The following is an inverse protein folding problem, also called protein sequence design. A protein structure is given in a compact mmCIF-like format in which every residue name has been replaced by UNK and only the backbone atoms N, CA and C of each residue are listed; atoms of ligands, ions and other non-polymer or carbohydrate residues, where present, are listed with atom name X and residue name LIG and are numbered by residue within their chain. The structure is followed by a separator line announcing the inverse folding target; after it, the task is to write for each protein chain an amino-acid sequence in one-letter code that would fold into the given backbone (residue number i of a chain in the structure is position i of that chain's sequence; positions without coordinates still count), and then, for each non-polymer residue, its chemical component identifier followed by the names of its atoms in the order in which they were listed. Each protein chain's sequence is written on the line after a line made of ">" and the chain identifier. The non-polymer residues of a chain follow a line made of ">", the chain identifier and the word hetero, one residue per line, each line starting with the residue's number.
data_IF_502777809225
#
_entry.id   IF_502777809225
#
_cell.length_a   1.000
_cell.length_b   1.000
_cell.length_c   1.000
_cell.angle_alpha   90.00
_cell.angle_beta   90.00
_cell.angle_gamma   90.00
#
_symmetry.space_group_name_H-M   'P 1'
#
loop_
_entity.id
_entity.type
_entity.pdbx_description
1 polymer ?
#
# COMPACT_ATOMS: atom_id res chain seq x y z
N UNK A 1 23.40 -32.39 -16.33
CA UNK A 1 22.65 -31.85 -15.69
C UNK A 1 22.22 -30.44 -15.85
N UNK A 2 21.98 -29.46 -16.99
CA UNK A 2 21.96 -28.24 -17.11
C UNK A 2 20.44 -27.90 -18.16
N UNK A 3 19.75 -26.84 -17.52
CA UNK A 3 19.40 -26.01 -18.21
C UNK A 3 18.01 -26.14 -18.79
N UNK A 4 17.77 -27.54 -18.68
CA UNK A 4 16.28 -27.94 -19.23
C UNK A 4 15.35 -27.88 -18.43
N UNK A 5 15.53 -27.66 -17.31
CA UNK A 5 14.53 -27.40 -16.21
C UNK A 5 13.52 -26.52 -15.88
N UNK A 6 13.04 -25.74 -16.82
CA UNK A 6 12.78 -24.70 -17.04
C UNK A 6 11.93 -24.91 -18.47
N UNK A 7 11.23 -25.39 -18.64
CA UNK A 7 10.49 -25.99 -19.45
C UNK A 7 8.95 -25.78 -19.55
N UNK A 8 7.94 -24.95 -20.75
CA UNK A 8 6.86 -24.61 -19.71
C UNK A 8 6.15 -26.04 -19.46
N UNK A 9 6.19 -26.97 -19.90
CA UNK A 9 5.25 -28.03 -19.93
C UNK A 9 6.05 -28.45 -18.23
N UNK A 10 7.37 -28.11 -17.67
CA UNK A 10 7.59 -28.54 -16.62
C UNK A 10 7.34 -27.77 -15.50
N UNK A 11 6.78 -26.71 -15.45
CA UNK A 11 6.20 -25.58 -15.06
C UNK A 11 4.30 -25.85 -14.99
N UNK A 12 4.00 -26.21 -15.65
CA UNK A 12 2.50 -27.00 -16.24
C UNK A 12 2.54 -28.10 -15.71
N UNK A 13 3.22 -29.10 -15.36
CA UNK A 13 2.65 -30.31 -15.31
C UNK A 13 1.77 -30.01 -13.69
N UNK A 14 0.55 -31.44 -14.23
CA UNK A 14 -0.45 -31.50 -13.19
C UNK A 14 0.11 -32.10 -12.04
N UNK A 15 1.08 -33.07 -12.01
CA UNK A 15 1.84 -34.10 -10.70
C UNK A 15 3.14 -33.24 -10.58
N UNK A 16 3.19 -32.08 -9.71
CA UNK A 16 4.28 -31.40 -9.60
C UNK A 16 5.05 -32.32 -7.96
N UNK A 17 6.79 -32.56 -8.74
CA UNK A 17 7.07 -34.22 -7.94
C UNK A 17 7.50 -33.15 -6.89
N UNK A 18 7.79 -32.07 -7.05
CA UNK A 18 8.68 -31.23 -5.59
C UNK A 18 7.57 -30.03 -5.47
N UNK A 19 7.60 -29.69 -4.20
CA UNK A 19 7.44 -28.55 -3.68
C UNK A 19 7.91 -26.99 -4.36
N UNK A 20 9.06 -27.17 -4.65
CA UNK A 20 9.53 -25.94 -5.54
C UNK A 20 8.28 -26.28 -6.77
N UNK A 21 8.57 -27.07 -7.89
CA UNK A 21 7.88 -27.21 -8.83
C UNK A 21 6.36 -26.48 -8.72
N UNK A 22 5.87 -27.24 -7.82
CA UNK A 22 4.42 -26.35 -7.45
C UNK A 22 4.67 -25.19 -6.78
N UNK A 23 5.42 -24.46 -6.36
CA UNK A 23 4.76 -23.37 -6.32
C UNK A 23 5.59 -22.65 -7.23
N UNK A 24 6.64 -22.66 -8.08
CA UNK A 24 7.08 -22.20 -9.49
C UNK A 24 6.20 -22.17 -9.87
N UNK A 25 5.00 -23.23 -10.44
CA UNK A 25 4.15 -23.35 -11.29
C UNK A 25 2.61 -22.59 -11.30
N UNK A 26 2.52 -22.26 -10.17
CA UNK A 26 1.24 -21.60 -9.45
C UNK A 26 1.86 -20.42 -9.67
N UNK A 27 2.61 -19.81 -9.82
CA UNK A 27 3.59 -18.25 -9.87
C UNK A 27 3.56 -17.79 -10.92
N UNK A 28 3.98 -18.95 -11.49
CA UNK A 28 4.05 -18.54 -13.35
C UNK A 28 2.47 -18.53 -14.28
N UNK A 29 1.63 -19.65 -13.27
CA UNK A 29 0.31 -18.98 -13.75
C UNK A 29 -0.57 -17.88 -13.53
N UNK A 30 -0.29 -17.41 -12.15
CA UNK A 30 -0.69 -16.15 -11.77
C UNK A 30 0.27 -15.32 -12.45
N UNK A 31 1.18 -15.03 -12.82
CA UNK A 31 2.23 -14.14 -13.81
C UNK A 31 1.14 -14.20 -14.87
N UNK A 32 1.10 -15.05 -15.45
CA UNK A 32 0.75 -15.22 -16.89
C UNK A 32 -0.70 -14.75 -17.09
N UNK A 33 -1.64 -14.96 -15.92
CA UNK A 33 -2.90 -14.71 -15.89
C UNK A 33 -2.91 -12.69 -15.36
N UNK A 34 -2.45 -12.66 -14.77
CA UNK A 34 -1.81 -11.13 -14.67
C UNK A 34 -1.51 -10.50 -15.95
N UNK A 35 -0.67 -11.17 -16.42
CA UNK A 35 0.02 -10.42 -17.86
C UNK A 35 -1.00 -10.08 -18.80
N UNK A 36 -2.22 -10.82 -18.89
CA UNK A 36 -3.35 -11.09 -19.53
C UNK A 36 -4.18 -9.91 -19.43
N UNK A 37 -4.19 -9.19 -18.16
CA UNK A 37 -5.24 -8.18 -17.98
C UNK A 37 -4.61 -7.24 -18.07
N UNK A 38 -4.97 -5.94 -19.14
CA UNK A 38 -3.98 -4.94 -19.93
C UNK A 38 -4.59 -3.89 -18.31
N UNK A 39 -5.58 -4.14 -17.90
CA UNK A 39 -5.48 -2.91 -16.86
C UNK A 39 -4.60 -3.45 -15.60
N UNK A 40 -4.18 -4.75 -15.37
CA UNK A 40 -3.53 -5.12 -14.08
C UNK A 40 -2.04 -4.67 -14.49
N UNK A 41 -1.73 -4.94 -16.12
CA UNK A 41 -0.32 -4.20 -16.36
C UNK A 41 -0.10 -3.19 -16.35
N UNK A 42 -1.10 -2.41 -16.96
CA UNK A 42 -1.24 -0.64 -16.96
C UNK A 42 -0.62 -0.56 -15.24
N UNK A 43 -1.15 -0.76 -14.13
CA UNK A 43 -1.23 -0.59 -12.60
C UNK A 43 0.38 -0.80 -12.41
N UNK A 44 0.68 -2.30 -12.97
CA UNK A 44 2.29 -2.59 -12.56
C UNK A 44 2.97 -1.62 -13.18
N UNK A 45 2.94 -1.46 -14.47
CA UNK A 45 3.76 -0.45 -14.89
C UNK A 45 3.92 0.80 -14.53
N UNK A 46 2.76 1.47 -13.96
CA UNK A 46 2.93 2.81 -12.74
C UNK A 46 3.46 2.32 -11.67
N UNK A 47 3.23 1.88 -11.15
CA UNK A 47 4.19 1.25 -10.18
C UNK A 47 5.49 1.12 -10.21
N UNK A 48 5.67 0.15 -11.36
CA UNK A 48 7.23 0.18 -11.55
C UNK A 48 8.29 1.72 -11.71
N UNK A 49 7.23 2.26 -12.93
CA UNK A 49 8.17 3.99 -13.21
C UNK A 49 8.20 4.74 -12.13
N UNK A 50 7.08 4.63 -10.94
CA UNK A 50 7.09 5.00 -9.42
C UNK A 50 8.30 5.08 -8.67
N UNK A 51 8.30 3.35 -8.55
CA UNK A 51 9.65 2.81 -8.20
C UNK A 51 11.06 3.39 -8.45
N UNK A 52 11.28 3.56 -10.11
CA UNK A 52 12.35 3.74 -10.46
C UNK A 52 12.59 5.30 -10.51
N UNK A 53 11.47 6.17 -11.09
CA UNK A 53 11.68 7.71 -10.48
C UNK A 53 11.93 7.97 -9.06
N UNK A 54 11.81 6.87 -7.69
CA UNK A 54 11.99 7.57 -6.30
C UNK A 54 13.22 7.05 -6.41
N UNK A 55 13.77 5.93 -6.81
CA UNK A 55 15.05 5.35 -6.68
C UNK A 55 16.22 6.27 -7.39
N UNK A 56 16.53 6.56 -8.36
CA UNK A 56 16.58 7.58 -9.23
C UNK A 56 16.36 8.94 -9.22
N UNK A 57 15.92 9.27 -7.95
CA UNK A 57 15.42 11.05 -8.10
C UNK A 57 15.79 11.72 -8.10
N UNK A 58 17.64 11.51 -7.54
CA UNK A 58 19.06 12.18 -7.57
C UNK A 58 19.48 12.69 -8.96
N UNK A 59 19.08 11.67 -9.65
CA UNK A 59 19.58 11.63 -10.81
C UNK A 59 18.95 12.51 -11.92
N UNK A 60 17.34 12.43 -11.81
CA UNK A 60 16.20 12.57 -12.94
C UNK A 60 15.53 14.00 -12.59
N UNK A 61 15.99 14.25 -11.25
CA UNK A 61 15.69 15.92 -10.59
C UNK A 61 16.54 16.79 -11.51
N UNK A 62 16.17 17.86 -12.04
CA UNK A 62 16.76 18.33 -13.22
C UNK A 62 17.68 19.35 -11.97
N UNK A 63 16.51 20.14 -10.69
CA UNK A 63 17.17 20.96 -10.12
C UNK A 63 17.02 20.05 -8.38
N UNK A 64 17.66 21.55 -7.33
CA UNK A 64 17.08 20.64 -6.13
C UNK A 64 15.67 21.04 -5.71
N UNK A 65 15.31 19.73 -4.84
CA UNK A 65 14.09 19.97 -4.64
C UNK A 65 13.60 21.19 -3.17
N UNK A 66 14.97 21.55 -2.82
CA UNK A 66 14.54 22.35 -1.93
C UNK A 66 15.35 24.27 -1.77
N UNK A 67 16.18 24.34 -2.63
CA UNK A 67 16.47 25.63 -2.77
C UNK A 67 15.66 26.20 -3.96
N UNK A 68 15.47 27.43 -3.86
CA UNK A 68 14.67 28.24 -4.63
C UNK A 68 15.07 29.89 -4.66
N UNK A 69 14.96 31.00 -5.91
CA UNK A 69 15.45 31.42 -6.09
C UNK A 69 13.86 32.36 -6.02
N UNK A 70 13.64 33.48 -5.51
CA UNK A 70 11.82 34.35 -5.59
C UNK A 70 12.94 35.04 -6.74
N UNK A 71 13.28 35.39 -7.32
CA UNK A 71 13.76 35.83 -8.72
C UNK A 71 12.84 34.48 -9.81
N UNK A 72 12.65 33.32 -9.29
CA UNK A 72 12.41 32.11 -10.35
C UNK A 72 10.56 32.05 -9.62
N UNK A 73 10.38 33.22 -8.71
CA UNK A 73 8.53 32.96 -8.08
C UNK A 73 7.49 32.49 -8.95
N UNK A 74 6.75 31.58 -8.87
CA UNK A 74 5.42 31.39 -9.89
C UNK A 74 5.85 31.43 -11.23
N UNK A 75 6.81 31.29 -12.04
CA UNK A 75 7.18 31.28 -12.99
C UNK A 75 6.37 29.71 -13.93
N UNK A 76 5.23 30.16 -15.07
CA UNK A 76 4.96 29.01 -15.76
C UNK A 76 6.03 27.81 -16.25
N UNK A 77 5.15 26.73 -16.65
CA UNK A 77 5.87 25.65 -17.54
C UNK A 77 6.83 26.50 -18.10
N UNK A 78 8.21 26.17 -18.62
CA UNK A 78 8.99 26.08 -19.34
C UNK A 78 10.09 25.33 -19.83
N UNK A 79 10.42 25.75 -21.08
CA UNK A 79 12.10 24.54 -21.28
C UNK A 79 12.51 24.63 -19.82
N UNK A 80 12.99 25.22 -19.20
CA UNK A 80 13.69 25.68 -17.93
C UNK A 80 13.54 25.18 -16.48
N UNK A 81 11.81 24.85 -16.50
CA UNK A 81 10.93 24.25 -15.27
C UNK A 81 10.01 24.15 -16.07
N UNK A 82 9.97 22.60 -16.24
CA UNK A 82 9.02 21.55 -17.09
C UNK A 82 7.70 21.49 -16.41
N UNK A 83 7.23 21.82 -14.85
CA UNK A 83 6.09 21.95 -14.29
C UNK A 83 6.00 23.30 -14.18
N UNK A 84 6.87 24.18 -13.96
CA UNK A 84 6.97 25.17 -13.51
C UNK A 84 7.75 25.76 -12.25
N UNK A 85 7.94 26.64 -11.46
CA UNK A 85 7.85 27.03 -9.97
C UNK A 85 7.50 27.05 -9.09
N UNK A 86 7.18 26.74 -7.60
CA UNK A 86 6.41 27.13 -7.04
C UNK A 86 6.52 28.55 -6.34
N UNK A 87 5.93 29.21 -4.99
CA UNK A 87 5.63 30.09 -4.73
C UNK A 87 7.40 31.05 -3.65
N UNK A 88 8.25 30.10 -4.01
CA UNK A 88 9.23 29.83 -3.49
C UNK A 88 10.52 29.89 -4.41
N UNK A 89 9.91 29.91 -5.74
CA UNK A 89 10.65 29.75 -6.81
C UNK A 89 11.53 28.35 -6.98
N UNK A 90 10.87 27.07 -6.02
CA UNK A 90 11.47 25.46 -6.23
C UNK A 90 11.15 25.15 -7.67
N UNK A 91 11.34 24.28 -8.33
CA UNK A 91 10.97 23.46 -9.68
C UNK A 91 10.49 22.53 -8.83
N UNK A 92 9.01 22.46 -9.62
CA UNK A 92 7.99 22.02 -9.15
C UNK A 92 8.31 20.18 -9.73
N UNK A 93 8.88 19.90 -10.68
CA UNK A 93 9.08 18.70 -11.14
C UNK A 93 9.76 18.00 -10.43
N UNK A 94 10.99 18.58 -9.90
CA UNK A 94 11.99 18.58 -9.11
C UNK A 94 11.80 17.47 -7.67
N UNK A 95 10.81 18.91 -7.01
CA UNK A 95 9.79 18.45 -6.05
C UNK A 95 8.79 17.45 -6.27
N UNK A 96 8.24 17.33 -7.31
CA UNK A 96 7.23 15.96 -7.44
C UNK A 96 8.22 14.68 -7.60
N UNK A 97 9.43 14.68 -8.62
CA UNK A 97 10.10 13.39 -8.10
C UNK A 97 10.26 13.23 -6.81
N UNK A 98 11.15 14.05 -5.99
CA UNK A 98 11.69 13.64 -4.96
C UNK A 98 10.64 13.26 -3.92
N UNK A 99 9.31 14.11 -3.87
CA UNK A 99 7.88 13.49 -3.43
C UNK A 99 7.47 12.09 -3.69
N UNK A 100 8.41 11.53 -4.63
CA UNK A 100 7.83 9.81 -4.86
C UNK A 100 8.27 9.58 -3.85
N UNK A 101 9.23 9.48 -3.28
CA UNK A 101 10.02 9.13 -2.07
C UNK A 101 9.49 8.88 -1.10
N UNK A 102 8.99 9.67 -0.12
CA UNK A 102 8.05 10.35 1.05
C UNK A 102 6.79 9.81 0.45
N UNK A 103 5.52 9.57 -0.65
CA UNK A 103 4.96 8.89 -0.60
C UNK A 103 5.20 7.28 -0.39
N UNK A 104 5.82 7.08 -0.91
CA UNK A 104 6.44 5.41 -0.80
C UNK A 104 7.24 5.36 0.25
N UNK A 105 7.51 6.36 1.19
CA UNK A 105 8.28 5.55 2.46
C UNK A 105 6.65 5.46 3.60
N UNK A 106 6.28 6.29 2.93
CA UNK A 106 4.77 6.41 3.81
C UNK A 106 3.82 5.03 3.89
N UNK A 107 3.76 4.91 2.74
CA UNK A 107 2.63 3.68 1.93
C UNK A 107 3.20 2.40 2.55
N UNK A 108 4.51 2.23 2.61
CA UNK A 108 5.46 0.79 2.94
C UNK A 108 5.18 0.85 3.93
N UNK A 109 5.91 1.89 4.75
CA UNK A 109 5.60 1.94 6.73
C UNK A 109 4.44 1.45 7.15
N UNK A 110 3.36 2.30 7.04
CA UNK A 110 2.18 1.85 7.08
C UNK A 110 1.72 0.13 6.51
N UNK A 111 1.60 0.11 5.23
CA UNK A 111 1.47 -1.07 4.97
C UNK A 111 2.29 -2.49 6.54
N UNK A 112 3.73 -1.82 6.18
CA UNK A 112 4.75 -3.02 7.28
C UNK A 112 3.97 -3.38 8.59
N UNK A 113 3.75 -2.17 9.20
CA UNK A 113 3.09 -2.12 10.85
C UNK A 113 1.70 -2.31 10.61
N UNK A 114 0.70 -1.94 9.88
CA UNK A 114 -0.70 -2.61 9.97
C UNK A 114 -1.08 -3.42 9.90
N UNK A 115 -0.70 -4.09 8.51
CA UNK A 115 -1.04 -5.55 8.39
C UNK A 115 -0.48 -6.80 8.82
N UNK A 116 0.62 -6.81 9.48
CA UNK A 116 0.82 -7.55 10.52
C UNK A 116 0.14 -7.73 12.03
N UNK A 117 -0.20 -6.45 12.51
CA UNK A 117 -0.96 -6.31 13.25
C UNK A 117 -2.58 -6.55 13.53
N UNK A 118 -3.28 -6.76 12.87
CA UNK A 118 -4.41 -6.64 12.05
C UNK A 118 -4.45 -8.38 12.07
N UNK A 119 -3.30 -8.52 11.22
CA UNK A 119 -3.23 -10.33 11.10
C UNK A 119 -3.28 -10.66 11.80
N UNK A 120 -2.52 -10.45 12.77
CA UNK A 120 -2.31 -10.99 14.20
C UNK A 120 -3.21 -11.40 15.18
N UNK A 121 -4.13 -9.74 14.98
CA UNK A 121 -4.68 -9.35 15.67
C UNK A 121 -6.59 -10.24 15.58
N UNK A 122 -6.74 -10.41 14.41
CA UNK A 122 -7.62 -11.47 13.42
C UNK A 122 -7.40 -12.51 13.64
N UNK A 123 -6.47 -13.24 13.50
CA UNK A 123 -6.39 -14.80 13.24
C UNK A 123 -6.60 -14.99 14.69
N UNK A 124 -5.60 -14.13 16.23
CA UNK A 124 -6.17 -14.67 17.54
C UNK A 124 -7.43 -14.83 17.55
N UNK A 125 -8.46 -13.66 17.53
CA UNK A 125 -9.62 -13.60 17.73
C UNK A 125 -10.43 -14.49 16.99
N UNK A 126 -10.49 -14.87 15.41
CA UNK A 126 -11.19 -15.87 15.02
C UNK A 126 -10.57 -16.98 15.74
N UNK A 127 -9.41 -17.49 15.98
CA UNK A 127 -9.15 -18.98 16.55
C UNK A 127 -9.61 -19.13 18.08
N UNK A 128 -9.54 -18.28 19.10
CA UNK A 128 -10.26 -18.54 20.20
C UNK A 128 -11.44 -18.41 20.18
N UNK A 129 -12.03 -17.95 19.58
CA UNK A 129 -13.56 -17.14 19.75
C UNK A 129 -14.11 -16.66 21.01
N UNK A 130 -15.47 -16.85 21.38
CA UNK A 130 -16.03 -16.35 22.50
C UNK A 130 -15.40 -15.22 22.62
N UNK A 131 -15.37 -14.67 24.40
CA UNK A 131 -14.61 -13.44 25.05
C UNK A 131 -13.60 -12.98 24.26
N UNK A 132 -12.52 -13.66 23.58
CA UNK A 132 -11.42 -12.91 23.18
C UNK A 132 -11.85 -12.91 21.73
N UNK A 133 -12.38 -13.19 21.02
CA UNK A 133 -13.27 -12.44 19.74
C UNK A 133 -13.97 -11.11 19.98
N UNK A 134 -14.80 -11.38 21.03
CA UNK A 134 -15.79 -10.10 21.49
C UNK A 134 -14.78 -9.38 21.56
N UNK A 135 -14.12 -8.86 22.47
CA UNK A 135 -12.93 -8.22 22.88
C UNK A 135 -12.21 -7.55 21.11
N UNK A 136 -11.58 -8.08 21.43
CA UNK A 136 -10.75 -7.74 20.00
C UNK A 136 -11.38 -6.80 18.89
N UNK A 137 -12.49 -8.01 18.56
CA UNK A 137 -13.53 -7.21 17.15
C UNK A 137 -14.33 -6.05 17.94
N UNK A 138 -15.07 -5.95 19.42
CA UNK A 138 -15.32 -4.65 20.03
C UNK A 138 -14.38 -3.49 19.66
N UNK A 139 -13.27 -3.50 20.27
CA UNK A 139 -11.66 -2.82 19.97
C UNK A 139 -11.95 -2.33 18.46
N UNK A 140 -11.93 -3.05 17.28
CA UNK A 140 -12.03 -3.57 15.91
C UNK A 140 -12.75 -2.22 15.85
N UNK A 141 -14.34 -2.07 15.84
CA UNK A 141 -15.45 -2.00 15.34
C UNK A 141 -15.24 -0.66 16.13
N UNK A 142 -15.13 -0.44 17.14
CA UNK A 142 -14.85 1.13 17.28
C UNK A 142 -14.03 2.11 16.39
N UNK A 143 -12.69 1.19 16.04
CA UNK A 143 -12.27 2.08 15.02
C UNK A 143 -12.75 2.25 14.09
N UNK A 144 -13.45 1.13 13.51
CA UNK A 144 -14.18 0.99 12.11
C UNK A 144 -15.83 2.37 12.73
N UNK A 145 -15.81 2.01 13.43
CA UNK A 145 -17.13 3.27 13.35
C UNK A 145 -17.18 5.05 13.03
N UNK A 146 -16.02 5.48 12.92
CA UNK A 146 -15.11 6.63 12.52
C UNK A 146 -14.67 6.50 11.32
N UNK A 147 -14.75 7.64 10.70
CA UNK A 147 -14.19 7.55 9.06
C UNK A 147 -12.40 7.55 9.46
N UNK A 148 -11.83 6.78 8.73
CA UNK A 148 -10.37 6.98 8.82
C UNK A 148 -9.95 8.06 8.58
N UNK A 149 -10.36 8.89 8.22
CA UNK A 149 -9.38 10.38 7.68
C UNK A 149 -9.52 11.41 8.83
N UNK A 150 -10.65 11.05 9.73
CA UNK A 150 -10.99 11.95 10.69
C UNK A 150 -10.22 11.41 11.89
N UNK A 151 -10.30 9.99 12.60
CA UNK A 151 -9.33 9.22 13.03
C UNK A 151 -8.10 9.78 13.23
N UNK A 152 -7.38 9.56 11.48
CA UNK A 152 -6.11 9.74 11.45
C UNK A 152 -5.79 11.57 12.02
N UNK A 153 -6.55 12.51 11.83
CA UNK A 153 -6.55 13.73 12.05
C UNK A 153 -6.56 14.26 13.48
N UNK A 154 -7.30 13.05 14.24
CA UNK A 154 -7.70 13.31 16.01
C UNK A 154 -6.21 12.82 16.00
N UNK A 155 -5.29 11.86 15.86
CA UNK A 155 -4.35 11.21 16.27
C UNK A 155 -3.48 12.14 15.88
N UNK A 156 -3.02 12.66 14.82
CA UNK A 156 -1.93 13.44 14.38
C UNK A 156 -2.18 14.77 14.75
N UNK A 157 -3.05 15.23 15.58
CA UNK A 157 -3.25 16.49 16.36
C UNK A 157 -3.00 16.60 18.07
N UNK A 158 -2.86 15.21 18.23
CA UNK A 158 -2.05 14.82 19.51
C UNK A 158 -0.89 14.77 19.41
N UNK A 159 -0.24 14.11 18.67
CA UNK A 159 1.24 13.71 18.28
C UNK A 159 2.05 14.73 17.71
N UNK A 160 1.34 15.72 17.06
CA UNK A 160 2.31 16.88 16.33
C UNK A 160 2.24 16.91 15.03
N UNK A 161 2.76 17.59 13.75
CA UNK A 161 2.67 17.05 12.31
C UNK A 161 4.55 16.72 12.68
N UNK A 162 4.13 16.33 11.06
CA UNK A 162 5.45 15.41 10.41
C UNK A 162 5.07 14.33 9.85
N UNK A 163 6.24 13.54 9.16
CA UNK A 163 5.84 12.41 8.39
C UNK A 163 5.68 11.17 9.39
N UNK A 164 6.41 11.09 10.66
CA UNK A 164 6.88 9.91 11.13
C UNK A 164 5.18 10.15 12.11
N UNK A 165 4.97 11.08 12.59
CA UNK A 165 3.55 10.81 13.33
C UNK A 165 2.23 10.78 12.28
N UNK A 166 2.19 11.44 11.12
CA UNK A 166 0.97 10.98 9.91
C UNK A 166 1.47 9.11 9.80
N UNK A 167 2.64 8.70 9.74
CA UNK A 167 2.99 7.14 9.65
C UNK A 167 2.39 6.21 10.75
N UNK A 168 2.04 6.79 11.91
CA UNK A 168 1.97 6.76 13.14
C UNK A 168 0.60 6.09 13.21
N UNK A 169 -0.08 7.72 13.07
CA UNK A 169 -1.61 7.86 13.46
C UNK A 169 -2.62 7.29 11.94
N UNK A 170 -1.67 6.94 10.76
CA UNK A 170 -2.63 5.92 10.10
C UNK A 170 -2.35 4.58 10.41
N UNK A 171 -0.99 4.06 10.56
CA UNK A 171 -0.93 2.96 11.15
C UNK A 171 -2.08 2.49 12.16
N UNK A 172 -2.36 2.92 13.33
CA UNK A 172 -3.42 2.82 14.11
C UNK A 172 -4.70 2.99 13.58
N UNK A 173 -4.81 3.38 12.58
CA UNK A 173 -6.36 3.41 12.09
C UNK A 173 -6.22 2.43 10.68
N UNK A 174 -5.69 2.16 10.59
CA UNK A 174 -5.91 0.97 9.05
C UNK A 174 -5.82 -0.28 9.30
N UNK A 175 -5.09 -0.51 10.35
CA UNK A 175 -5.32 -2.10 11.18
C UNK A 175 -6.20 -3.10 11.16
N UNK A 176 -7.58 -2.25 11.81
CA UNK A 176 -8.85 -2.97 11.89
C UNK A 176 -9.59 -3.73 10.93
N UNK A 177 -9.50 -3.51 9.62
CA UNK A 177 -9.38 -3.89 8.49
C UNK A 177 -8.70 -4.98 7.66
N UNK A 178 -7.75 -5.23 8.73
CA UNK A 178 -6.75 -6.49 7.84
C UNK A 178 -7.33 -7.35 9.36
N UNK A 179 -7.38 -7.16 10.61
CA UNK A 179 -8.05 -7.80 11.61
C UNK A 179 -9.43 -8.96 11.10
N UNK A 180 -10.19 -7.70 10.29
CA UNK A 180 -11.70 -8.40 10.26
C UNK A 180 -11.29 -9.50 9.49
N UNK A 181 -10.45 -9.31 8.23
CA UNK A 181 -10.09 -10.29 7.52
C UNK A 181 -9.38 -11.42 7.71
N UNK A 182 -8.62 -11.31 8.45
CA UNK A 182 -8.08 -12.24 8.97
C UNK A 182 -8.67 -13.25 9.90
N UNK A 183 -9.47 -12.28 10.92
CA UNK A 183 -10.69 -13.00 11.92
C UNK A 183 -11.59 -14.34 10.26
N UNK A 184 -12.14 -13.24 9.30
CA UNK A 184 -13.04 -14.18 8.83
C UNK A 184 -12.46 -15.52 8.55
N UNK A 185 -11.29 -15.52 7.69
CA UNK A 185 -10.51 -16.73 7.38
C UNK A 185 -10.05 -17.87 7.73
N UNK A 186 -9.99 -17.21 9.57
CA UNK A 186 -9.66 -18.11 10.43
C UNK A 186 -10.43 -18.50 11.11
N UNK A 187 -11.93 -17.90 10.95
CA UNK A 187 -13.21 -18.92 11.15
C UNK A 187 -13.51 -20.00 10.55
N UNK A 188 -13.11 -20.07 9.34
CA UNK A 188 -13.88 -20.87 8.06
C UNK A 188 -12.27 -21.92 8.39
N UNK A 189 -11.22 -21.73 8.49
CA UNK A 189 -10.33 -22.89 8.50
C UNK A 189 -9.79 -23.57 10.04
N UNK A 190 -10.64 -22.85 11.12
CA UNK A 190 -10.28 -23.30 12.65
C UNK A 190 -10.92 -24.75 12.70
N UNK A 191 -11.83 -25.10 12.30
CA UNK A 191 -12.78 -26.44 12.43
C UNK A 191 -12.21 -27.38 11.45
N UNK A 192 -11.33 -27.07 10.73
CA UNK A 192 -10.68 -28.23 9.40
C UNK A 192 -10.14 -29.36 10.17
N UNK A 193 -10.20 -30.37 9.23
CA UNK A 193 -9.76 -31.70 9.94
C UNK A 193 -7.82 -31.57 10.02
N UNK A 194 -7.40 -30.94 8.68
CA UNK A 194 -6.09 -30.64 9.27
C UNK A 194 -5.70 -29.81 10.57
N UNK A 195 -6.44 -28.94 11.17
CA UNK A 195 -6.41 -28.38 12.11
C UNK A 195 -6.32 -29.35 13.44
N UNK A 196 -7.46 -30.54 13.63
CA UNK A 196 -7.94 -30.84 14.30
C UNK A 196 -6.61 -32.18 14.41
N UNK A 197 -6.33 -32.32 13.58
CA UNK A 197 -5.06 -33.42 13.58
C UNK A 197 -3.72 -33.39 13.48
N UNK A 198 -3.71 -31.97 13.94
CA UNK A 198 -2.29 -30.63 14.21
C UNK A 198 -2.21 -30.85 15.45
N UNK A 199 -3.83 -31.06 16.21
CA UNK A 199 -3.74 -30.53 17.58
C UNK A 199 -3.94 -32.13 18.75
N UNK A 200 -4.35 -33.14 17.30
CA UNK A 200 -4.29 -34.43 18.15
C UNK A 200 -2.75 -34.81 18.36
N UNK A 201 -1.36 -34.55 17.34
CA UNK A 201 -0.37 -34.66 17.28
C UNK A 201 0.63 -33.45 18.46
N UNK A 202 -0.40 -33.09 19.63
CA UNK A 202 0.12 -32.64 20.80
C UNK A 202 0.78 -30.98 20.21
N UNK A 203 0.13 -30.01 18.68
CA UNK A 203 0.27 -29.18 18.25
C UNK A 203 -0.29 -28.16 19.68
N UNK A 204 0.39 -26.96 19.77
CA UNK A 204 0.32 -25.81 20.57
C UNK A 204 -0.39 -24.83 19.70
N UNK A 205 -1.73 -24.20 20.47
CA UNK A 205 -2.61 -22.68 20.23
C UNK A 205 -1.62 -21.91 19.04
N UNK A 206 -0.87 -21.71 19.86
CA UNK A 206 0.26 -20.85 19.29
C UNK A 206 1.11 -21.44 18.05
N UNK A 207 1.75 -22.89 18.24
CA UNK A 207 2.07 -22.98 16.58
C UNK A 207 1.22 -23.50 15.88
N UNK A 208 -0.21 -23.65 16.41
CA UNK A 208 -1.20 -23.69 15.11
C UNK A 208 -1.20 -22.28 14.45
N UNK A 209 -1.40 -21.20 15.18
CA UNK A 209 -1.63 -20.08 14.98
C UNK A 209 -0.62 -19.26 13.87
N UNK A 210 0.76 -19.65 14.68
CA UNK A 210 1.73 -18.84 14.06
C UNK A 210 2.58 -19.19 12.48
N UNK A 211 2.16 -21.30 12.50
CA UNK A 211 2.73 -22.35 11.38
C UNK A 211 1.71 -22.59 10.23
N UNK A 212 0.27 -22.49 11.10
CA UNK A 212 -0.48 -22.79 10.42
C UNK A 212 -1.93 -21.47 9.61
N UNK A 213 -2.38 -20.77 10.59
CA UNK A 213 -3.06 -20.14 10.56
C UNK A 213 -2.36 -18.92 9.96
N UNK A 214 -1.90 -17.98 10.29
CA UNK A 214 -1.22 -17.05 9.85
C UNK A 214 -0.70 -17.32 8.06
N UNK A 215 -0.05 -17.93 7.59
CA UNK A 215 0.18 -18.48 6.48
C UNK A 215 -0.44 -18.16 5.43
N UNK A 216 -1.46 -18.96 5.71
CA UNK A 216 -2.89 -19.60 4.72
C UNK A 216 -3.51 -17.66 4.43
N UNK A 217 -3.72 -17.05 5.84
CA UNK A 217 -4.37 -15.38 6.05
C UNK A 217 -2.94 -14.42 5.37
N UNK A 218 -2.50 -15.13 4.89
CA UNK A 218 -1.31 -13.97 4.57
C UNK A 218 -1.61 -13.75 2.82
N UNK A 219 -1.41 -14.09 1.97
CA UNK A 219 -2.08 -14.15 1.09
C UNK A 219 -3.30 -12.97 0.79
N UNK A 220 -3.99 -13.43 1.39
CA UNK A 220 -5.60 -12.33 1.36
C UNK A 220 -5.05 -11.37 1.92
N UNK A 221 -4.69 -11.09 2.99
CA UNK A 221 -4.06 -9.83 4.05
C UNK A 221 -3.14 -8.73 2.94
N UNK A 222 -1.85 -9.36 2.38
CA UNK A 222 -1.53 -9.00 0.97
C UNK A 222 -1.89 -8.19 -0.85
N UNK A 223 -2.97 -9.32 -0.90
CA UNK A 223 -4.31 -8.12 -1.97
C UNK A 223 -4.82 -7.39 -1.10
N UNK A 224 -5.12 -7.34 0.08
CA UNK A 224 -6.34 -6.12 0.97
C UNK A 224 -5.32 -5.16 0.72
N UNK A 225 -4.01 -5.36 1.17
CA UNK A 225 -2.91 -4.02 1.32
C UNK A 225 -2.62 -3.25 0.59
N UNK A 226 -2.37 -4.38 -0.76
CA UNK A 226 -2.56 -3.61 -2.45
C UNK A 226 -3.37 -2.51 -2.46
N UNK A 227 -4.86 -3.10 -2.28
CA UNK A 227 -6.17 -2.53 -2.80
C UNK A 227 -5.81 -1.17 -1.80
N UNK A 228 -5.49 -1.35 -0.52
CA UNK A 228 -5.36 0.10 0.24
C UNK A 228 -4.67 1.03 0.40
N UNK A 229 -3.34 0.33 -0.21
CA UNK A 229 -2.16 1.74 -0.52
C UNK A 229 -2.48 2.89 -1.13
N UNK A 230 -3.83 3.01 -1.80
CA UNK A 230 -4.53 4.40 -2.73
C UNK A 230 -5.48 4.94 -1.47
N UNK A 231 -5.58 4.19 -0.75
CA UNK A 231 -6.50 5.00 0.59
C UNK A 231 -5.15 5.75 1.64
N UNK A 232 -4.50 4.76 1.50
CA UNK A 232 -3.17 5.24 2.41
C UNK A 232 -2.63 6.80 2.04
N UNK A 233 -2.57 6.82 0.35
CA UNK A 233 -2.23 7.84 0.09
C UNK A 233 -2.39 8.96 0.36
N UNK A 234 -4.05 8.63 -0.42
CA UNK A 234 -5.11 9.82 -0.04
C UNK A 234 -4.87 10.81 1.10
N UNK A 235 -5.13 9.77 2.14
CA UNK A 235 -4.79 10.03 3.50
C UNK A 235 -3.74 10.45 4.08
N UNK A 236 -2.36 10.32 3.41
CA UNK A 236 -1.69 11.11 3.67
C UNK A 236 -1.39 12.39 3.38
N UNK A 237 -1.67 12.16 1.80
CA UNK A 237 -1.94 13.55 1.41
C UNK A 237 -2.68 14.54 1.65
N UNK A 238 -4.14 13.97 2.51
CA UNK A 238 -4.83 14.24 3.29
C UNK A 238 -4.51 15.40 4.05
N UNK A 239 -3.82 14.78 5.00
CA UNK A 239 -2.98 15.32 6.35
C UNK A 239 -2.40 16.34 6.20
N UNK A 240 -1.15 16.36 4.96
CA UNK A 240 -0.23 16.85 4.32
C UNK A 240 -1.19 18.50 3.99
N UNK A 241 -2.03 18.13 3.24
CA UNK A 241 -2.87 19.17 3.10
C UNK A 241 -3.45 20.23 4.02
N UNK A 242 -3.92 19.68 5.30
CA UNK A 242 -4.30 20.47 6.26
C UNK A 242 -2.82 20.66 6.92
N UNK A 243 -1.65 20.26 6.72
CA UNK A 243 -0.80 20.78 7.33
C UNK A 243 0.06 20.35 8.38
N UNK A 244 -0.85 18.92 8.69
CA UNK A 244 -0.16 18.26 9.56
C UNK A 244 0.35 16.84 9.28
N UNK A 245 0.82 16.72 8.10
CA UNK A 245 2.05 16.01 7.15
C UNK A 245 3.52 16.28 7.26
N UNK A 246 4.06 16.17 6.05
CA UNK A 246 5.28 16.78 6.11
C UNK A 246 5.03 18.35 6.40
N UNK A 247 6.82 18.71 7.13
CA UNK A 247 7.12 20.04 7.33
C UNK A 247 8.17 20.62 5.94
N UNK A 248 8.02 22.09 6.18
CA UNK A 248 9.02 22.69 5.15
C UNK A 248 10.49 21.98 5.58
N UNK A 249 11.05 21.78 4.72
CA UNK A 249 11.63 21.87 3.03
C UNK A 249 10.74 20.91 2.20
N UNK A 250 10.22 19.28 2.96
CA UNK A 250 10.49 18.52 2.29
C UNK A 250 9.41 18.88 1.49
N UNK A 251 9.18 17.90 0.31
CA UNK A 251 8.73 18.05 -0.67
C UNK A 251 7.48 17.03 -1.01
N UNK A 252 6.39 17.36 -0.17
CA UNK A 252 5.34 16.11 0.24
C UNK A 252 4.12 16.22 -0.72
N UNK A 253 3.51 15.92 -1.46
CA UNK A 253 2.56 15.98 -2.57
C UNK A 253 1.51 16.73 -1.93
N UNK A 254 0.97 16.55 -1.07
CA UNK A 254 -0.69 17.20 -0.18
C UNK A 254 -0.18 18.47 0.44
N UNK A 255 1.18 18.50 0.99
CA UNK A 255 1.45 19.95 1.44
C UNK A 255 1.67 20.73 0.49
N UNK A 256 2.45 20.59 -0.93
CA UNK A 256 2.25 20.96 -1.90
C UNK A 256 1.43 21.30 -2.41
N UNK A 257 0.37 20.65 -2.78
CA UNK A 257 -1.26 21.26 -3.31
C UNK A 257 -2.10 21.99 -2.22
N UNK A 258 -1.50 22.20 -1.11
CA UNK A 258 -2.18 22.94 -0.10
C UNK A 258 -1.70 24.32 -0.24
N UNK A 259 0.14 24.34 -0.78
CA UNK A 259 0.07 25.75 -1.16
C UNK A 259 -0.25 26.32 -1.93
N UNK A 260 -0.27 25.88 -3.10
CA UNK A 260 -0.71 25.91 -4.77
C UNK A 260 -1.94 26.09 -4.36
N UNK A 261 -2.94 25.95 -3.63
CA UNK A 261 -4.44 26.54 -3.73
C UNK A 261 -4.68 27.97 -3.42
N UNK A 262 -3.67 28.77 -2.63
CA UNK A 262 -3.68 29.96 -2.72
C UNK A 262 -3.46 30.76 -4.11
N UNK A 263 -3.01 30.09 -5.09
CA UNK A 263 -2.64 30.74 -6.29
C UNK A 263 -3.32 29.96 -7.47
N UNK A 264 -4.65 29.04 -7.36
CA UNK A 264 -4.99 28.01 -8.10
C UNK A 264 -5.56 28.50 -9.85
N UNK A 265 -6.15 30.55 -9.18
CA UNK A 265 -6.75 30.74 -10.44
C UNK A 265 -5.68 31.38 -11.18
N UNK A 266 -4.85 31.56 -10.72
CA UNK A 266 -3.51 32.76 -11.85
C UNK A 266 -2.56 31.39 -12.22
N UNK A 267 -2.06 30.61 -11.33
CA UNK A 267 -0.59 29.32 -11.35
C UNK A 267 -1.09 27.96 -11.04
N UNK A 268 -2.53 27.20 -11.50
CA UNK A 268 -2.96 26.53 -11.29
C UNK A 268 -2.27 25.42 -11.07
N UNK A 269 -1.02 24.57 -11.95
CA UNK A 269 0.05 24.16 -12.08
C UNK A 269 0.80 23.34 -10.74
N UNK A 270 0.86 24.54 -9.95
CA UNK A 270 1.36 24.55 -8.78
C UNK A 270 0.61 23.70 -7.74
N UNK A 271 -1.04 23.21 -7.90
CA UNK A 271 -1.16 22.87 -7.30
C UNK A 271 -2.03 21.42 -8.19
N UNK A 272 -1.82 21.53 -9.17
CA UNK A 272 -2.31 20.21 -10.34
C UNK A 272 -1.35 19.37 -10.48
N UNK A 273 0.31 19.52 -10.45
CA UNK A 273 1.12 19.00 -10.39
C UNK A 273 1.27 17.58 -9.55
N UNK A 274 1.36 18.15 -8.23
CA UNK A 274 1.34 17.25 -7.26
C UNK A 274 -0.16 16.26 -7.21
N UNK A 275 -0.86 17.15 -7.60
CA UNK A 275 -2.16 16.33 -7.56
C UNK A 275 -2.54 14.86 -8.53
N UNK A 276 -2.21 15.51 -9.96
CA UNK A 276 -1.84 14.81 -10.79
C UNK A 276 -0.99 13.45 -10.68
N UNK A 277 0.44 13.69 -9.65
CA UNK A 277 0.82 12.76 -9.14
C UNK A 277 0.51 11.53 -8.25
N UNK A 278 -0.40 12.26 -7.39
CA UNK A 278 -1.60 11.46 -6.40
C UNK A 278 -2.33 10.18 -7.26
N UNK A 279 -2.94 11.28 -8.09
CA UNK A 279 -4.05 10.32 -9.28
C UNK A 279 -3.28 9.04 -10.19
N UNK A 280 -2.13 9.63 -10.84
CA UNK A 280 -1.40 8.28 -11.90
C UNK A 280 -1.38 7.12 -10.33
N UNK A 281 -0.64 7.39 -9.27
CA UNK A 281 0.04 6.53 -8.28
C UNK A 281 -1.22 5.35 -7.97
N UNK A 282 -2.38 6.65 -6.98
CA UNK A 282 -3.06 5.58 -6.85
C UNK A 282 -4.09 5.10 -7.80
N UNK A 283 -4.26 5.04 -8.82
CA UNK A 283 -4.63 4.54 -9.95
C UNK A 283 -3.94 3.70 -10.06
N UNK A 284 -2.76 4.01 -10.35
CA UNK A 284 -1.64 2.56 -10.47
C UNK A 284 -1.44 1.20 -9.52
N UNK A 285 -2.04 1.64 -7.88
CA UNK A 285 -2.02 0.75 -7.03
C UNK A 285 -3.32 -0.34 -7.11
N UNK A 286 -4.25 1.22 -7.22
CA UNK A 286 -5.91 0.39 -7.20
C UNK A 286 -6.09 -0.81 -8.70
N UNK A 287 -5.37 -0.42 -9.83
CA UNK A 287 -5.26 -1.48 -11.07
C UNK A 287 -4.95 -2.58 -10.72
N UNK A 288 -3.12 -2.80 -9.95
CA UNK A 288 -2.67 -3.38 -10.16
C UNK A 288 -3.29 -4.52 -8.91
N UNK A 289 -3.64 -3.84 -7.76
CA UNK A 289 -4.36 -4.33 -6.96
C UNK A 289 -5.90 -4.94 -7.18
N UNK A 290 -7.01 -4.69 -8.09
CA UNK A 290 -7.49 -5.54 -8.45
C UNK A 290 -7.23 -6.37 -9.51
N UNK A 291 -6.17 -6.45 -10.38
CA UNK A 291 -6.12 -7.17 -11.45
C UNK A 291 -5.67 -8.40 -10.66
N UNK A 292 -4.70 -8.32 -9.57
CA UNK A 292 -3.91 -9.20 -8.36
C UNK A 292 -5.76 -9.53 -7.61
N UNK A 293 -6.42 -9.28 -6.59
CA UNK A 293 -7.59 -10.03 -6.60
C UNK A 293 -8.16 -10.64 -7.79
N UNK A 294 -8.20 -10.72 -8.69
CA UNK A 294 -8.98 -11.25 -9.93
C UNK A 294 -7.92 -12.60 -10.20
N UNK A 295 -6.81 -12.81 -10.56
CA UNK A 295 -6.07 -14.09 -10.40
C UNK A 295 -6.34 -14.63 -8.98
N UNK A 296 -6.76 -14.31 -8.13
CA UNK A 296 -6.05 -14.80 -6.39
C UNK A 296 -7.20 -15.27 -6.07
N UNK A 297 -8.49 -14.95 -6.57
CA UNK A 297 -9.85 -15.03 -6.56
C UNK A 297 -10.30 -16.69 -6.57
N UNK A 298 -10.89 -17.81 -6.23
CA UNK A 298 -10.96 -19.30 -6.13
C UNK A 298 -12.33 -19.36 -6.57
N UNK A 299 -12.95 -18.45 -6.56
CA UNK A 299 -14.55 -18.21 -7.21
C UNK A 299 -14.19 -18.53 -8.51
N UNK A 300 -13.55 -17.69 -9.79
CA UNK A 300 -13.54 -17.47 -11.01
C UNK A 300 -12.63 -18.87 -11.56
N UNK A 301 -12.48 -19.94 -10.71
CA UNK A 301 -11.78 -21.22 -11.63
C UNK A 301 -13.27 -22.64 -11.71
N UNK A 302 -14.06 -21.86 -11.31
CA UNK A 302 -15.47 -22.44 -11.39
C UNK A 302 -16.40 -22.24 -12.54
N UNK A 303 -15.86 -21.30 -14.04
CA UNK A 303 -16.53 -21.06 -14.97
C UNK A 303 -15.44 -21.62 -16.24
#
# INVERSE_FOLDING_TARGET
>A
MTLSVLSRDWLLDENPETRLQAKLGQSYRMTRALMRNPLAVLGLVIILALLVVAAFAPWLAPYSPIEGSLSNRLLPPSAEHWMGTDELGRDILSRVIHGSRITLYIVLLVAVLSAPIGLVLGAVAGYFGGWVDRALMGVTDVFLSMPRLILALAFVAALGPGIGNAVIAITITAWPVYARIARAETLTIRNSDFIAAVRMLGGSHWRIVARHILPLCLSSTIIRVTLDMAGIILTAAGLGFIGLGAQPPAPEWGAMISRGRTFILDQWWVATMPGFAIVVVSLGFCLFGDGLRDVLDPRQRSK
#
